data_IF_324510592276
#
_entry.id   IF_324510592276
#
_cell.length_a   1.000
_cell.length_b   1.000
_cell.length_c   1.000
_cell.angle_alpha   90.00
_cell.angle_beta   90.00
_cell.angle_gamma   90.00
#
_symmetry.space_group_name_H-M   'P 1'
#
loop_
_entity.id
_entity.type
_entity.pdbx_description
1 polymer ?
#
# COMPACT_ATOMS: atom_id res chain seq x y z
N UNK A 1 4.57 1.49 -15.83
CA UNK A 1 4.02 1.70 -13.96
C UNK A 1 4.23 0.62 -13.73
N UNK A 2 4.66 0.47 -12.16
CA UNK A 2 5.01 -0.56 -11.62
C UNK A 2 4.17 -1.35 -10.64
N UNK A 3 2.69 -0.78 -10.83
CA UNK A 3 1.42 -1.35 -10.40
C UNK A 3 1.16 -2.61 -9.57
N UNK A 4 1.20 -3.64 -10.50
CA UNK A 4 1.74 -5.51 -10.05
C UNK A 4 2.42 -5.57 -9.26
N UNK A 5 4.32 -5.06 -9.41
CA UNK A 5 5.22 -5.24 -8.73
C UNK A 5 4.84 -4.75 -7.32
N UNK A 6 4.77 -3.64 -7.30
CA UNK A 6 4.19 -2.93 -5.79
C UNK A 6 3.43 -3.95 -5.23
N UNK A 7 2.23 -3.42 -5.67
CA UNK A 7 0.61 -4.81 -4.93
C UNK A 7 1.31 -5.75 -4.77
N UNK A 8 1.79 -6.81 -5.76
CA UNK A 8 2.52 -7.72 -4.77
C UNK A 8 3.84 -8.22 -3.93
N UNK A 9 4.66 -7.10 -4.27
CA UNK A 9 5.54 -6.89 -3.14
C UNK A 9 4.83 -6.01 -1.62
N UNK A 10 3.72 -5.65 -1.34
CA UNK A 10 2.56 -5.55 -0.33
C UNK A 10 2.20 -6.07 -0.27
N UNK A 11 1.77 -7.56 -0.87
CA UNK A 11 0.92 -8.65 -0.50
C UNK A 11 2.22 -9.31 0.43
N UNK A 12 3.24 -9.71 -0.17
CA UNK A 12 4.12 -10.27 0.36
C UNK A 12 5.28 -9.91 1.63
N UNK A 13 5.03 -8.67 1.46
CA UNK A 13 5.18 -8.15 2.80
C UNK A 13 4.64 -8.46 3.87
N UNK A 14 3.11 -8.19 3.74
CA UNK A 14 2.71 -8.62 5.05
C UNK A 14 2.50 -10.03 4.82
N UNK A 15 2.40 -11.22 4.24
CA UNK A 15 3.03 -12.49 4.75
C UNK A 15 3.73 -12.83 5.36
N UNK A 16 4.99 -12.35 5.01
CA UNK A 16 5.78 -11.95 5.83
C UNK A 16 5.80 -11.55 7.30
N UNK A 17 5.33 -10.53 7.48
CA UNK A 17 4.90 -10.25 8.83
C UNK A 17 4.32 -11.22 9.41
N UNK A 18 3.03 -11.70 8.93
CA UNK A 18 2.55 -13.10 9.45
C UNK A 18 3.39 -13.92 9.88
N UNK A 19 4.40 -14.44 8.71
CA UNK A 19 5.09 -15.37 9.47
C UNK A 19 6.13 -14.84 10.70
N UNK A 20 6.67 -14.07 10.32
CA UNK A 20 7.50 -13.29 11.46
C UNK A 20 6.82 -13.42 12.81
N UNK A 21 5.30 -13.23 12.85
CA UNK A 21 4.79 -12.90 13.62
C UNK A 21 4.43 -14.49 14.42
N UNK A 22 4.52 -15.19 13.80
CA UNK A 22 3.80 -16.86 14.13
C UNK A 22 5.34 -17.49 14.64
N UNK A 23 6.64 -16.94 13.72
CA UNK A 23 7.53 -17.62 14.56
C UNK A 23 8.04 -17.14 15.67
N UNK A 24 7.40 -15.49 16.12
CA UNK A 24 8.12 -14.98 17.67
C UNK A 24 6.56 -15.54 18.61
N UNK A 25 5.64 -16.36 18.03
CA UNK A 25 4.49 -17.31 19.13
C UNK A 25 3.54 -16.36 19.27
N UNK A 26 2.80 -15.12 18.37
CA UNK A 26 2.25 -14.24 18.06
C UNK A 26 1.20 -14.55 16.90
N UNK A 27 0.42 -16.02 16.35
CA UNK A 27 0.46 -16.41 15.04
C UNK A 27 -1.23 -15.22 15.10
N UNK A 28 -1.19 -14.81 13.41
CA UNK A 28 -2.57 -14.16 13.34
C UNK A 28 -3.51 -15.04 12.75
N UNK A 29 -4.95 -14.92 13.12
CA UNK A 29 -5.85 -15.40 12.53
C UNK A 29 -5.65 -15.59 10.85
N UNK A 30 -6.24 -16.39 9.95
CA UNK A 30 -5.88 -16.64 8.92
C UNK A 30 -7.10 -15.34 8.42
N UNK A 31 -8.25 -14.83 8.73
CA UNK A 31 -8.80 -13.63 8.05
C UNK A 31 -7.88 -12.26 8.12
N UNK A 32 -7.13 -12.29 9.51
CA UNK A 32 -6.35 -10.86 9.05
C UNK A 32 -4.74 -10.87 8.56
N UNK A 33 -4.29 -12.28 7.99
CA UNK A 33 -3.59 -12.46 7.30
C UNK A 33 -4.05 -12.09 5.95
N UNK A 34 -5.32 -12.60 5.14
CA UNK A 34 -5.39 -12.58 4.22
C UNK A 34 -6.26 -11.08 4.31
N UNK A 35 -7.06 -10.44 4.95
CA UNK A 35 -7.28 -8.95 5.06
C UNK A 35 -6.18 -8.05 4.60
N UNK A 36 -4.85 -7.90 5.70
CA UNK A 36 -3.77 -7.38 5.74
C UNK A 36 -3.27 -7.45 4.85
N UNK A 37 -3.23 -8.56 3.83
CA UNK A 37 -2.56 -9.08 2.64
C UNK A 37 -3.07 -8.39 1.66
N UNK A 38 -4.58 -8.37 1.22
CA UNK A 38 -4.99 -7.79 0.47
C UNK A 38 -5.15 -5.97 0.45
N UNK A 39 -5.42 -5.54 1.64
CA UNK A 39 -5.29 -4.30 2.28
C UNK A 39 -3.64 -3.55 1.88
N UNK A 40 -2.51 -4.54 2.35
CA UNK A 40 -1.50 -3.99 1.77
C UNK A 40 -1.21 -4.12 0.53
N UNK A 41 -1.44 -4.68 -0.46
CA UNK A 41 -1.65 -5.08 -1.74
C UNK A 41 -2.38 -3.49 -2.39
N UNK A 42 -3.69 -3.28 -1.90
CA UNK A 42 -4.24 -2.31 -2.62
C UNK A 42 -3.08 -0.92 -1.96
N UNK A 43 -2.98 -0.77 -0.72
CA UNK A 43 -2.14 0.54 -0.36
C UNK A 43 -0.55 0.54 -1.36
N UNK A 44 -0.20 -0.28 -1.37
CA UNK A 44 1.01 -0.11 -2.37
C UNK A 44 0.38 0.85 -3.66
N UNK A 45 -0.21 1.07 -3.72
CA UNK A 45 -0.84 1.79 -4.85
C UNK A 45 -0.92 3.21 -4.85
N UNK A 46 -1.07 3.13 -3.13
CA UNK A 46 -1.70 4.84 -2.96
C UNK A 46 -0.76 5.72 -3.32
N UNK A 47 0.70 5.46 -3.34
CA UNK A 47 1.71 6.64 -2.98
C UNK A 47 1.71 7.06 -4.42
N UNK A 48 1.52 6.55 -5.13
CA UNK A 48 0.85 7.13 -7.01
C UNK A 48 -0.01 7.61 -7.04
N UNK A 49 -1.20 8.05 -5.94
CA UNK A 49 -2.27 8.34 -6.78
C UNK A 49 -2.12 10.11 -6.99
N UNK A 50 -0.87 10.44 -5.97
CA UNK A 50 -0.40 11.89 -7.34
C UNK A 50 -0.15 11.92 -8.32
N UNK A 51 0.10 10.79 -9.26
CA UNK A 51 0.28 10.83 -10.75
C UNK A 51 -0.91 10.04 -11.38
N UNK A 52 -1.45 11.20 -12.51
CA UNK A 52 -2.56 11.17 -13.66
C UNK A 52 -2.78 9.96 -14.03
N UNK A 53 -1.34 9.47 -14.97
CA UNK A 53 -1.20 7.86 -15.25
C UNK A 53 -1.50 6.73 -14.70
N UNK A 54 -1.35 6.77 -12.98
CA UNK A 54 -1.30 5.45 -11.93
C UNK A 54 -2.79 4.71 -12.28
N UNK A 55 -2.46 3.35 -11.88
CA UNK A 55 -3.81 2.58 -12.15
C UNK A 55 -4.57 2.96 -10.56
N UNK A 56 -4.25 3.53 -9.42
CA UNK A 56 -4.60 4.42 -8.60
C UNK A 56 -5.58 5.21 -8.75
N UNK A 57 -5.56 6.44 -9.69
CA UNK A 57 -5.38 7.36 -10.13
C UNK A 57 -6.96 7.47 -11.48
N UNK A 58 -6.92 6.04 -11.74
CA UNK A 58 -7.87 4.90 -12.52
C UNK A 58 -8.89 4.95 -12.54
N UNK A 59 -9.01 4.01 -11.06
CA UNK A 59 -9.46 2.63 -10.90
C UNK A 59 -11.08 3.21 -10.56
N UNK A 60 -11.34 4.05 -9.90
CA UNK A 60 -12.95 4.74 -9.82
C UNK A 60 -13.10 6.02 -10.46
N UNK A 61 -12.36 5.85 -11.67
CA UNK A 61 -12.89 6.77 -12.63
C UNK A 61 -12.89 8.60 -12.65
N UNK A 62 -14.02 9.32 -12.56
CA UNK A 62 -13.57 10.80 -12.45
C UNK A 62 -13.48 11.04 -10.99
N UNK A 63 -13.52 9.60 -9.97
CA UNK A 63 -13.54 10.37 -8.04
C UNK A 63 -12.03 9.95 -8.26
N UNK A 64 -11.52 9.07 -8.59
CA UNK A 64 -9.70 8.90 -8.56
C UNK A 64 -8.86 10.25 -9.47
N UNK A 65 -9.32 10.32 -10.33
CA UNK A 65 -8.69 11.75 -10.91
C UNK A 65 -8.88 12.83 -10.64
N UNK A 66 -10.06 13.13 -9.75
CA UNK A 66 -10.08 14.39 -8.92
C UNK A 66 -9.16 14.15 -7.85
N UNK A 67 -9.32 13.41 -7.25
CA UNK A 67 -8.36 12.79 -6.13
C UNK A 67 -7.23 13.18 -6.58
N UNK A 68 -6.63 12.49 -7.25
CA UNK A 68 -5.43 12.87 -8.00
C UNK A 68 -4.94 14.28 -7.74
N UNK A 69 -5.57 14.57 -8.56
CA UNK A 69 -5.50 16.64 -8.79
C UNK A 69 -5.22 16.64 -7.26
N UNK A 70 -5.77 16.67 -6.37
CA UNK A 70 -6.12 17.58 -5.37
C UNK A 70 -4.81 16.89 -4.59
N UNK A 71 -4.74 15.61 -4.71
CA UNK A 71 -3.18 15.13 -4.08
C UNK A 71 -1.87 15.70 -4.48
N UNK A 72 -2.09 15.86 -5.91
CA UNK A 72 -0.75 16.19 -6.39
C UNK A 72 -0.80 17.28 -5.94
N UNK A 73 -1.82 18.57 -6.16
CA UNK A 73 -1.88 20.03 -5.65
C UNK A 73 -1.25 20.43 -4.17
N UNK A 74 -1.82 19.48 -3.32
CA UNK A 74 -1.35 19.54 -1.95
C UNK A 74 0.25 18.74 -1.60
N UNK A 75 0.58 17.66 -2.04
CA UNK A 75 2.32 17.28 -2.81
C UNK A 75 3.09 18.13 -3.16
N UNK A 76 2.69 19.12 -4.17
CA UNK A 76 3.61 19.82 -4.71
C UNK A 76 3.91 21.04 -3.85
N UNK A 77 2.56 21.99 -3.14
CA UNK A 77 2.27 22.97 -2.23
C UNK A 77 3.68 22.49 -0.91
N UNK A 78 3.15 21.65 -0.51
CA UNK A 78 4.12 20.91 0.68
C UNK A 78 5.05 21.00 0.12
N UNK A 79 5.92 20.58 -1.18
CA UNK A 79 7.11 20.23 -1.74
C UNK A 79 7.40 21.88 -1.68
N UNK A 80 6.62 22.86 -2.27
CA UNK A 80 7.39 24.06 -2.58
C UNK A 80 7.53 24.58 -1.17
N UNK A 81 6.96 24.99 -0.25
CA UNK A 81 6.97 25.60 0.81
C UNK A 81 8.15 24.86 1.73
N UNK A 82 8.64 23.67 2.04
CA UNK A 82 9.12 22.88 2.72
C UNK A 82 10.80 22.73 1.64
N UNK A 83 10.88 22.48 0.57
CA UNK A 83 12.25 22.31 0.02
C UNK A 83 13.23 23.58 0.21
N UNK A 84 14.45 22.68 0.55
CA UNK A 84 16.06 23.29 0.33
C UNK A 84 16.38 24.02 -0.45
N UNK A 85 17.28 24.65 -0.72
CA UNK A 85 18.08 25.38 -1.92
C UNK A 85 18.88 24.23 -2.79
N UNK A 86 19.10 22.83 -1.83
CA UNK A 86 19.70 22.08 -2.88
C UNK A 86 18.65 21.11 -3.55
N UNK A 87 17.77 21.22 -3.56
CA UNK A 87 16.66 20.73 -3.63
C UNK A 87 15.70 20.91 -5.01
N UNK A 88 15.65 19.93 -5.95
CA UNK A 88 14.99 20.37 -7.41
C UNK A 88 14.13 20.99 -7.69
N UNK A 89 14.11 21.72 -8.72
CA UNK A 89 12.82 22.32 -9.09
C UNK A 89 12.34 21.71 -9.76
N UNK A 90 10.53 21.27 -9.38
CA UNK A 90 9.74 20.52 -9.85
C UNK A 90 8.25 21.32 -10.17
N UNK A 91 7.79 20.86 -11.53
CA UNK A 91 6.31 21.09 -11.96
C UNK A 91 5.39 20.46 -11.20
N UNK A 92 5.47 19.65 -10.47
CA UNK A 92 3.88 18.80 -10.15
C UNK A 92 4.71 17.84 -8.31
N UNK A 93 3.82 17.26 -8.10
CA UNK A 93 3.44 16.70 -6.57
C UNK A 93 4.03 15.62 -6.98
N UNK A 94 3.75 14.82 -7.76
CA UNK A 94 4.40 13.05 -8.23
C UNK A 94 6.17 12.87 -7.43
N UNK A 95 6.55 12.00 -6.59
CA UNK A 95 7.51 11.64 -5.81
C UNK A 95 7.63 12.88 -5.03
N UNK A 96 6.98 13.54 -3.91
CA UNK A 96 7.28 14.37 -3.12
C UNK A 96 6.74 13.79 -2.12
N UNK A 97 5.17 14.30 -1.36
CA UNK A 97 4.48 13.83 -0.03
C UNK A 97 3.91 12.65 0.08
N UNK A 98 3.71 12.46 -0.70
CA UNK A 98 2.95 10.75 -0.62
C UNK A 98 3.69 9.52 -0.46
N UNK A 99 4.93 9.74 -1.02
CA UNK A 99 6.65 8.75 -1.14
C UNK A 99 7.24 9.01 0.45
N UNK A 100 6.69 9.57 1.41
CA UNK A 100 7.02 9.44 2.37
C UNK A 100 6.67 8.99 3.54
N UNK A 101 7.76 8.39 4.49
CA UNK A 101 7.06 7.56 5.66
C UNK A 101 6.31 8.20 6.61
N UNK A 102 5.84 9.72 6.91
CA UNK A 102 5.19 10.56 7.27
C UNK A 102 3.80 10.79 6.64
N UNK A 103 3.59 10.38 5.11
CA UNK A 103 2.20 10.36 4.59
C UNK A 103 1.67 9.09 4.58
N UNK A 104 2.86 7.88 4.61
CA UNK A 104 2.37 6.61 5.24
C UNK A 104 1.83 6.35 6.28
N UNK A 105 2.01 7.13 7.79
CA UNK A 105 1.43 6.82 9.05
C UNK A 105 0.41 7.94 8.47
N UNK A 106 0.32 8.82 8.34
CA UNK A 106 -0.69 9.81 8.39
C UNK A 106 -2.09 9.11 7.99
N UNK A 107 -1.37 8.44 6.71
CA UNK A 107 -3.34 7.90 6.27
C UNK A 107 -3.18 6.72 6.80
N UNK A 108 -2.42 5.78 7.39
CA UNK A 108 -2.83 4.76 8.42
C UNK A 108 -3.08 5.09 9.30
N UNK A 109 -2.72 5.69 9.87
CA UNK A 109 -3.09 6.74 10.86
C UNK A 109 -5.04 6.40 11.21
N UNK A 110 -5.50 7.68 10.04
CA UNK A 110 -6.31 7.77 9.52
C UNK A 110 -7.27 6.73 9.32
N UNK A 111 -6.99 5.97 8.68
CA UNK A 111 -7.49 4.86 8.30
C UNK A 111 -8.19 3.61 9.47
N UNK A 112 -7.19 3.68 10.53
CA UNK A 112 -7.00 3.30 11.57
C UNK A 112 -8.52 3.89 12.70
N UNK A 113 -8.52 5.43 12.74
CA UNK A 113 -9.14 6.05 13.66
C UNK A 113 -10.61 5.44 12.90
N UNK A 114 -10.84 5.79 11.11
CA UNK A 114 -11.95 5.78 10.73
C UNK A 114 -12.39 4.64 10.91
N UNK A 115 -12.15 3.42 10.34
CA UNK A 115 -12.53 1.98 10.98
C UNK A 115 -12.93 1.92 12.20
N UNK A 116 -12.19 2.39 13.58
CA UNK A 116 -12.37 2.38 15.04
C UNK A 116 -14.06 3.38 15.61
N UNK A 117 -13.96 4.24 14.81
CA UNK A 117 -14.78 5.65 15.29
C UNK A 117 -16.22 4.84 14.14
N UNK A 118 -16.00 4.65 12.87
CA UNK A 118 -17.21 4.07 11.88
C UNK A 118 -17.68 2.44 11.75
N UNK A 119 -16.84 1.88 12.78
CA UNK A 119 -17.51 0.01 12.60
C UNK A 119 -16.99 0.26 11.34
N UNK A 120 -18.57 -1.37 11.20
CA UNK A 120 -18.23 -1.61 10.14
C UNK A 120 -18.71 -1.17 9.05
N UNK A 121 -19.34 0.08 8.63
CA UNK A 121 -20.08 0.56 7.50
C UNK A 121 -18.13 1.05 6.83
N UNK A 122 -17.08 2.22 7.83
CA UNK A 122 -15.75 2.29 7.68
C UNK A 122 -15.10 1.02 6.95
N UNK A 123 -15.45 0.01 7.97
CA UNK A 123 -14.12 -1.42 7.67
C UNK A 123 -14.76 -1.68 6.26
N UNK A 124 -15.84 -1.83 5.55
CA UNK A 124 -16.43 -2.31 4.09
C UNK A 124 -16.25 -1.14 3.25
N UNK A 125 -15.42 0.00 3.40
CA UNK A 125 -15.64 1.04 2.80
C UNK A 125 -14.27 1.08 2.49
N UNK A 126 -12.66 1.01 3.12
CA UNK A 126 -11.68 0.76 3.89
C UNK A 126 -11.20 -0.55 2.61
N UNK A 127 -12.18 -1.69 2.88
CA UNK A 127 -12.36 -3.28 2.48
C UNK A 127 -12.26 -3.11 1.06
N UNK A 128 -13.64 -2.41 0.41
CA UNK A 128 -13.82 -2.03 -1.24
C UNK A 128 -12.81 -1.17 -1.41
N UNK A 129 -11.81 -0.16 -0.96
CA UNK A 129 -11.13 0.58 -1.94
C UNK A 129 -9.90 -0.03 -2.19
N UNK A 130 -9.36 -1.13 -1.03
CA UNK A 130 -8.37 -1.73 -1.34
C UNK A 130 -8.27 -2.74 -2.04
N UNK A 131 -9.31 -3.25 -1.87
CA UNK A 131 -9.74 -4.82 -3.11
C UNK A 131 -9.66 -4.82 -4.54
N UNK A 132 -10.18 -3.32 -4.94
CA UNK A 132 -10.36 -3.23 -6.01
C UNK A 132 -9.22 -2.42 -6.49
N UNK A 133 -8.18 -1.94 -5.58
CA UNK A 133 -7.14 -1.70 -6.09
C UNK A 133 -5.80 -3.01 -5.94
N UNK A 134 -6.08 -3.80 -5.02
CA UNK A 134 -5.41 -5.44 -4.90
C UNK A 134 -6.34 -5.73 -6.09
N UNK A 135 -7.37 -5.94 -7.05
CA UNK A 135 -7.31 -6.60 -8.16
C UNK A 135 -6.66 -6.19 -9.42
N UNK A 136 -6.86 -4.74 -9.34
CA UNK A 136 -6.21 -3.81 -10.38
C UNK A 136 -4.63 -4.15 -10.03
N UNK A 137 -3.99 -4.34 -9.31
CA UNK A 137 -2.73 -4.62 -9.40
C UNK A 137 -2.21 -5.52 -9.26
N UNK A 138 -2.98 -6.97 -8.50
CA UNK A 138 -2.06 -8.42 -8.27
C UNK A 138 -2.90 -8.78 -10.02
N UNK A 139 -4.18 -8.42 -10.18
CA UNK A 139 -4.84 -9.72 -11.57
C UNK A 139 -4.53 -8.55 -12.66
N UNK A 140 -3.88 -7.42 -12.54
CA UNK A 140 -4.14 -6.82 -13.49
C UNK A 140 -3.75 -6.53 -15.28
N UNK A 141 -3.15 -7.70 -15.96
CA UNK A 141 -3.50 -8.63 -17.09
C UNK A 141 -5.19 -8.64 -17.27
N UNK A 142 -6.24 -9.59 -16.28
CA UNK A 142 -7.11 -9.81 -16.38
C UNK A 142 -7.94 -7.82 -15.75
N UNK A 143 -7.59 -7.32 -15.36
CA UNK A 143 -8.67 -6.62 -14.79
C UNK A 143 -8.41 -5.44 -16.41
N UNK A 144 -7.39 -5.29 -16.81
CA UNK A 144 -7.38 -4.45 -17.81
C UNK A 144 -7.82 -4.46 -19.30
N UNK A 145 -8.46 -6.08 -19.59
CA UNK A 145 -9.50 -6.38 -20.37
C UNK A 145 -11.23 -6.34 -19.43
N UNK A 146 -11.03 -6.26 -18.91
CA UNK A 146 -12.34 -6.04 -17.48
C UNK A 146 -13.06 -4.68 -17.74
N UNK A 147 -14.28 -4.84 -17.61
CA UNK A 147 -14.94 -3.58 -17.19
C UNK A 147 -14.78 -3.05 -15.83
N UNK A 148 -14.81 -2.04 -15.86
CA UNK A 148 -14.33 -1.07 -14.32
C UNK A 148 -15.67 -1.85 -13.18
N UNK A 149 -17.07 -1.77 -13.64
CA UNK A 149 -18.04 -2.47 -12.59
C UNK A 149 -18.05 -3.73 -12.21
N UNK A 150 -17.47 -4.23 -12.97
CA UNK A 150 -17.05 -5.85 -12.48
C UNK A 150 -15.82 -5.99 -11.45
N UNK A 151 -14.70 -5.33 -11.66
CA UNK A 151 -14.35 -5.12 -10.96
C UNK A 151 -14.45 -4.42 -9.42
N UNK A 152 -15.23 -3.57 -9.49
CA UNK A 152 -15.91 -2.96 -8.65
C UNK A 152 -16.72 -3.94 -7.71
N UNK A 153 -17.56 -4.66 -8.61
CA UNK A 153 -18.96 -5.70 -8.17
C UNK A 153 -18.25 -6.64 -6.84
N UNK A 154 -16.97 -7.20 -7.61
CA UNK A 154 -15.45 -8.22 -7.02
C UNK A 154 -15.39 -7.72 -5.87
N UNK A 155 -14.58 -6.20 -6.42
CA UNK A 155 -14.44 -5.48 -4.57
C UNK A 155 -15.10 -5.51 -3.44
N UNK A 156 -16.25 -5.35 -3.79
CA UNK A 156 -17.28 -5.03 -3.39
C UNK A 156 -18.11 -6.44 -2.29
N UNK A 157 -18.24 -7.14 -3.63
CA UNK A 157 -18.69 -8.77 -2.67
C UNK A 157 -17.64 -9.30 -1.78
N UNK A 158 -16.07 -9.22 -2.20
CA UNK A 158 -14.84 -9.12 -1.29
C UNK A 158 -15.23 -8.62 0.14
N UNK A 159 -15.39 -7.45 -0.03
CA UNK A 159 -15.35 -6.80 1.04
C UNK A 159 -16.74 -6.84 2.17
N UNK A 160 -17.41 -7.27 1.15
CA UNK A 160 -18.72 -8.10 2.10
C UNK A 160 -18.42 -8.81 2.98
N UNK A 161 -17.88 -10.15 2.18
CA UNK A 161 -17.75 -11.25 2.75
C UNK A 161 -16.66 -10.79 3.86
N UNK A 162 -15.40 -10.57 3.76
CA UNK A 162 -14.25 -10.15 4.60
C UNK A 162 -14.67 -9.52 5.68
N UNK A 163 -15.44 -8.39 5.33
CA UNK A 163 -15.68 -7.52 6.51
C UNK A 163 -16.75 -9.13 7.73
N UNK A 164 -18.09 -9.22 7.10
CA UNK A 164 -18.56 -10.39 7.93
C UNK A 164 -17.50 -11.34 8.57
N UNK A 165 -16.46 -12.03 8.29
CA UNK A 165 -15.65 -12.93 8.46
C UNK A 165 -14.86 -12.02 9.90
N UNK A 166 -14.42 -11.12 9.52
CA UNK A 166 -13.61 -10.04 10.40
C UNK A 166 -14.45 -10.15 11.55
N UNK A 167 -15.34 -9.72 11.49
CA UNK A 167 -16.45 -9.55 12.81
C UNK A 167 -16.92 -10.51 13.43
N UNK A 168 -16.47 -11.58 13.42
CA UNK A 168 -16.60 -13.01 14.18
C UNK A 168 -15.87 -12.69 14.96
N UNK A 169 -16.09 -13.61 16.53
CA UNK A 169 -15.65 -13.90 17.35
C UNK A 169 -14.31 -14.32 17.11
N UNK A 170 -13.29 -14.05 17.38
CA UNK A 170 -11.73 -14.92 17.15
C UNK A 170 -11.11 -14.52 15.58
N UNK A 171 -11.63 -14.41 14.47
CA UNK A 171 -11.70 -13.88 13.47
C UNK A 171 -10.41 -12.52 13.47
N UNK A 172 -10.81 -11.18 13.88
CA UNK A 172 -9.95 -10.39 13.26
C UNK A 172 -10.72 -8.95 13.95
N UNK A 173 -11.54 -8.68 14.18
CA UNK A 173 -12.05 -7.46 14.82
C UNK A 173 -11.65 -6.62 15.77
N UNK A 174 -11.11 -7.76 17.09
CA UNK A 174 -10.24 -7.42 17.97
C UNK A 174 -8.95 -8.06 18.26
N UNK A 175 -7.99 -8.12 17.10
CA UNK A 175 -6.69 -8.99 16.91
C UNK A 175 -6.06 -9.03 17.84
N UNK A 176 -5.73 -7.22 17.35
CA UNK A 176 -4.41 -6.85 17.95
C UNK A 176 -4.49 -6.19 18.96
N UNK A 177 -5.95 -5.43 19.07
CA UNK A 177 -6.54 -4.67 19.74
C UNK A 177 -7.44 -4.58 20.60
N UNK A 178 -7.87 -5.25 21.79
CA UNK A 178 -8.87 -6.18 22.97
C UNK A 178 -9.95 -5.37 23.62
N UNK A 179 -9.51 -3.98 23.68
CA UNK A 179 -10.22 -3.22 24.69
C UNK A 179 -11.70 -3.00 23.54
N UNK A 180 -12.88 -2.56 24.65
CA UNK A 180 -13.86 -2.38 24.04
C UNK A 180 -13.60 -0.66 23.90
N UNK A 181 -14.36 -0.50 22.37
CA UNK A 181 -13.94 0.73 21.16
C UNK A 181 -12.73 0.32 20.16
N UNK A 182 -11.93 -0.56 20.65
CA UNK A 182 -10.57 -0.62 19.93
C UNK A 182 -10.87 -1.72 18.05
N UNK A 183 -12.27 -2.40 17.72
CA UNK A 183 -12.19 -2.95 17.17
C UNK A 183 -11.79 -2.19 15.66
N UNK A 184 -11.29 -3.06 14.94
CA UNK A 184 -10.32 -2.78 13.65
C UNK A 184 -9.54 -1.81 13.56
N UNK A 185 -9.04 -0.91 14.51
CA UNK A 185 -7.89 -0.20 14.83
C UNK A 185 -6.46 -0.72 13.99
N UNK A 186 -6.61 -1.56 13.69
CA UNK A 186 -5.10 -2.58 13.17
C UNK A 186 -5.08 -2.24 11.90
N UNK A 187 -6.39 -2.02 11.18
CA UNK A 187 -6.43 -1.85 10.08
C UNK A 187 -5.60 -1.22 9.35
N UNK A 188 -5.16 0.26 9.72
CA UNK A 188 -4.05 0.82 9.23
C UNK A 188 -2.55 0.62 9.37
N UNK A 189 -2.60 -0.50 10.29
CA UNK A 189 -1.10 -1.38 10.07
C UNK A 189 -0.69 -2.05 8.16
N UNK A 190 -1.48 -2.13 7.90
CA UNK A 190 -1.00 -2.96 6.44
C UNK A 190 -1.34 -1.68 5.16
N UNK A 191 -1.92 -0.74 5.65
CA UNK A 191 -2.13 0.50 5.15
C UNK A 191 -0.61 1.43 5.14
N UNK A 192 0.24 1.46 6.19
CA UNK A 192 1.30 2.10 6.33
C UNK A 192 2.52 1.60 5.73
N UNK A 193 2.32 -0.22 6.23
CA UNK A 193 3.23 -1.42 5.12
C UNK A 193 2.99 -1.22 4.08
N UNK A 194 2.35 -1.01 3.13
CA UNK A 194 2.05 -1.15 1.76
C UNK A 194 2.54 0.34 1.04
N UNK A 195 1.85 1.42 1.88
CA UNK A 195 3.02 2.90 1.24
C UNK A 195 3.93 2.75 1.20
N UNK A 196 4.58 2.01 2.74
CA UNK A 196 5.86 2.05 2.86
C UNK A 196 6.78 1.05 1.80
N UNK A 197 6.44 -0.20 1.77
CA UNK A 197 6.93 -1.20 0.94
C UNK A 197 6.93 -0.53 -0.63
N UNK A 198 6.01 0.52 -1.19
CA UNK A 198 6.18 0.93 -2.39
C UNK A 198 7.17 1.98 -2.15
N UNK A 199 7.37 2.53 -1.50
CA UNK A 199 8.46 3.69 -1.26
C UNK A 199 9.88 3.54 -1.62
N UNK A 200 9.90 1.81 -0.69
CA UNK A 200 10.96 1.18 -0.78
C UNK A 200 11.55 0.72 -1.93
N UNK A 201 10.32 -0.02 -2.82
CA UNK A 201 10.53 -0.14 -4.04
C UNK A 201 10.99 0.76 -5.02
N UNK A 202 10.33 1.99 -5.17
CA UNK A 202 10.76 3.17 -5.86
C UNK A 202 12.29 3.63 -5.12
N UNK A 203 12.55 3.77 -3.95
CA UNK A 203 13.75 3.94 -3.95
C UNK A 203 14.96 2.91 -4.55
N UNK A 204 14.38 1.56 -4.76
CA UNK A 204 15.38 1.01 -5.20
C UNK A 204 15.34 1.33 -6.63
N UNK A 205 14.89 2.26 -7.33
CA UNK A 205 15.05 2.51 -8.57
C UNK A 205 15.92 3.50 -9.11
N UNK A 206 16.37 3.91 -10.03
CA UNK A 206 16.95 4.91 -10.68
C UNK A 206 16.82 6.34 -9.87
N UNK A 207 15.32 6.22 -10.17
CA UNK A 207 14.90 7.64 -9.53
C UNK A 207 15.22 8.25 -8.16
N UNK A 208 15.18 6.82 -7.69
CA UNK A 208 15.33 7.12 -5.95
C UNK A 208 13.95 7.53 -5.22
N UNK A 209 13.44 7.83 -3.98
CA UNK A 209 12.15 8.16 -3.12
C UNK A 209 12.81 9.07 -2.46
N UNK A 210 12.26 10.13 -1.93
CA UNK A 210 12.14 11.24 -0.41
C UNK A 210 11.67 10.64 1.09
N UNK A 211 11.78 8.70 0.78
CA UNK A 211 11.10 8.16 1.98
C UNK A 211 11.30 8.87 3.22
N UNK A 212 12.82 9.62 3.41
CA UNK A 212 12.97 10.03 4.91
C UNK A 212 12.42 11.27 5.11
N UNK A 213 11.61 12.17 3.84
CA UNK A 213 11.53 13.25 4.37
C UNK A 213 10.57 13.50 5.57
N UNK A 214 10.75 14.70 6.83
CA UNK A 214 11.47 15.49 6.39
C UNK A 214 12.65 15.75 6.81
N UNK A 215 13.71 14.77 7.52
CA UNK A 215 15.00 14.62 7.44
C UNK A 215 16.11 15.25 6.65
N UNK A 216 16.56 16.48 6.85
CA UNK A 216 17.63 16.52 5.82
C UNK A 216 18.55 15.75 5.64
N UNK A 217 19.22 16.00 4.68
CA UNK A 217 20.74 14.62 4.06
C UNK A 217 21.08 15.69 3.07
N UNK A 218 22.43 16.13 3.93
CA UNK A 218 23.27 17.23 3.26
C UNK A 218 22.47 18.69 3.06
N UNK A 219 22.35 19.29 1.73
CA UNK A 219 21.60 20.23 0.89
C UNK A 219 20.08 20.01 0.62
N UNK A 220 19.54 19.11 0.84
CA UNK A 220 18.44 18.42 0.34
C UNK A 220 17.16 17.86 1.40
N UNK A 221 16.39 18.55 1.39
CA UNK A 221 14.71 17.79 2.41
C UNK A 221 14.64 16.90 1.47
N UNK A 222 14.28 16.87 0.10
CA UNK A 222 13.68 15.56 -0.61
C UNK A 222 14.60 14.90 -1.23
N UNK A 223 15.67 14.10 0.01
CA UNK A 223 16.78 13.29 -0.90
C UNK A 223 16.32 11.93 -1.46
N UNK A 224 16.65 11.87 -2.91
CA UNK A 224 15.91 10.82 -3.54
C UNK A 224 16.45 9.46 -2.46
N UNK A 225 16.45 8.88 -1.82
CA UNK A 225 17.71 7.61 -1.06
C UNK A 225 17.01 6.43 -2.10
N UNK A 226 18.38 5.80 -1.94
CA UNK A 226 18.05 4.50 -2.67
C UNK A 226 19.93 3.92 -2.88
N UNK A 227 19.93 2.91 -3.61
CA UNK A 227 21.63 2.28 -3.26
C UNK A 227 22.51 2.78 -3.96
N UNK A 228 23.91 2.26 -3.66
CA UNK A 228 24.64 2.88 -4.90
C UNK A 228 24.11 2.55 -6.32
N UNK A 229 25.11 3.60 -7.21
CA UNK A 229 23.78 3.67 -8.75
C UNK A 229 24.07 2.59 -9.49
N UNK A 230 25.09 1.60 -9.08
CA UNK A 230 25.41 0.40 -9.87
C UNK A 230 24.22 -0.71 -9.48
N UNK A 231 23.53 -0.75 -8.46
CA UNK A 231 22.47 -1.87 -7.86
C UNK A 231 21.21 -1.16 -8.44
N UNK A 232 20.91 -0.55 -8.85
CA UNK A 232 19.53 0.33 -9.37
C UNK A 232 19.17 -0.26 -10.50
N UNK A 233 17.96 -0.48 -10.47
CA UNK A 233 17.16 -0.74 -11.70
C UNK A 233 16.32 -0.06 -12.18
N UNK A 234 15.79 0.06 -13.76
CA UNK A 234 14.82 0.75 -14.26
C UNK A 234 13.43 -0.09 -13.91
N UNK A 235 12.17 1.30 -13.16
CA UNK A 235 11.24 0.55 -13.31
C UNK A 235 10.56 0.19 -14.29
N UNK A 236 9.67 -0.97 -14.90
CA UNK A 236 9.28 -2.05 -16.20
C UNK A 236 10.29 -2.62 -16.59
N UNK A 237 11.22 -3.16 -15.87
CA UNK A 237 12.53 -3.31 -16.48
C UNK A 237 12.47 -5.07 -16.83
N UNK A 238 13.33 -5.85 -17.37
CA UNK A 238 13.05 -7.52 -17.26
C UNK A 238 13.54 -7.91 -15.77
N UNK A 239 14.52 -7.27 -15.30
CA UNK A 239 14.83 -7.50 -13.66
C UNK A 239 13.41 -7.47 -12.76
N UNK A 240 12.55 -6.44 -13.02
CA UNK A 240 11.65 -6.77 -12.36
C UNK A 240 10.45 -7.78 -12.65
N UNK A 241 10.13 -7.47 -13.80
CA UNK A 241 9.63 -8.61 -14.45
C UNK A 241 9.87 -9.89 -14.37
N UNK A 242 10.82 -10.14 -14.37
CA UNK A 242 10.92 -11.90 -14.58
C UNK A 242 12.07 -12.51 -13.60
N UNK A 243 12.52 -11.48 -12.23
CA UNK A 243 13.50 -11.92 -11.52
C UNK A 243 12.40 -11.33 -9.67
N UNK A 244 12.39 -10.01 -9.78
CA UNK A 244 11.41 -9.40 -8.14
C UNK A 244 10.16 -9.86 -8.51
N UNK A 245 9.31 -10.01 -9.25
CA UNK A 245 7.66 -10.53 -9.54
C UNK A 245 8.33 -11.78 -8.92
N UNK A 246 8.79 -12.93 -9.81
CA UNK A 246 8.42 -14.21 -9.21
C UNK A 246 9.32 -14.53 -7.43
N UNK A 247 10.02 -13.86 -7.50
CA UNK A 247 10.71 -13.97 -6.20
C UNK A 247 9.63 -13.69 -4.61
N UNK A 248 8.71 -12.39 -5.40
CA UNK A 248 7.52 -12.09 -4.41
C UNK A 248 6.67 -13.01 -4.46
N UNK A 249 6.40 -13.59 -5.10
CA UNK A 249 5.18 -14.36 -4.95
C UNK A 249 5.86 -15.54 -4.29
N UNK A 250 6.88 -16.13 -4.70
CA UNK A 250 7.81 -17.44 -4.00
C UNK A 250 7.33 -16.80 -2.28
N UNK A 251 8.26 -15.94 -2.08
CA UNK A 251 8.22 -15.29 -0.31
C UNK A 251 7.04 -15.21 0.05
N UNK A 252 6.33 -14.37 -0.80
CA UNK A 252 4.23 -14.26 -0.23
C UNK A 252 4.04 -15.73 0.05
N UNK A 253 4.18 -16.74 -1.02
CA UNK A 253 3.82 -18.05 -0.71
C UNK A 253 4.38 -18.65 0.47
N UNK A 254 5.70 -18.71 0.69
CA UNK A 254 6.13 -19.38 1.89
C UNK A 254 6.15 -18.97 2.64
N UNK A 255 5.88 -17.63 2.91
CA UNK A 255 5.18 -16.80 4.00
C UNK A 255 4.36 -16.87 4.54
N UNK A 256 2.99 -17.09 3.33
CA UNK A 256 1.44 -17.45 3.80
C UNK A 256 1.64 -19.01 4.36
N UNK A 257 2.16 -19.96 4.11
CA UNK A 257 2.39 -21.25 4.38
C UNK A 257 2.98 -21.39 6.21
N UNK A 258 4.07 -20.48 6.22
CA UNK A 258 4.40 -20.66 7.26
C UNK A 258 3.82 -19.87 8.81
N UNK A 259 2.97 -18.41 8.50
CA UNK A 259 2.00 -17.57 8.91
C UNK A 259 1.10 -18.75 9.45
N UNK A 260 0.36 -19.60 8.44
CA UNK A 260 -0.36 -20.61 8.84
C UNK A 260 0.08 -21.89 9.23
N UNK A 261 1.25 -22.06 10.11
CA UNK A 261 2.00 -23.21 10.35
C UNK A 261 1.78 -24.58 9.65
N UNK A 262 2.38 -24.21 8.39
CA UNK A 262 2.22 -25.53 7.25
C UNK A 262 4.03 -26.10 7.64
N UNK A 263 4.75 -25.05 6.91
CA UNK A 263 6.08 -24.86 7.20
C UNK A 263 6.70 -24.09 8.30
#
# INVERSE_FOLDING_TARGET
>A
MMGPAHSLSGAAAWLGVGAAAAAAGHPMPWPVLVCGALICAGAALAPDLDHKSATISRAFGPLSRWLCEVVDAISHAVYKATKMRGDSNRNGGHRTLTHTWVWAVLVGAGMSVLAMQGGRWAVLGILFVHMVLAIEGLLWRAARVSSDVLVWLLGAASAWILAGVLDQPGNGASWLFSEPGQQYLWLGLPVVLGALVHDIGDALTVSGCPILWPIPIGRKRWYPVGPPKGMRFKAGSWVELRVLMPVFMVLGGVGGLSALGYI
#
